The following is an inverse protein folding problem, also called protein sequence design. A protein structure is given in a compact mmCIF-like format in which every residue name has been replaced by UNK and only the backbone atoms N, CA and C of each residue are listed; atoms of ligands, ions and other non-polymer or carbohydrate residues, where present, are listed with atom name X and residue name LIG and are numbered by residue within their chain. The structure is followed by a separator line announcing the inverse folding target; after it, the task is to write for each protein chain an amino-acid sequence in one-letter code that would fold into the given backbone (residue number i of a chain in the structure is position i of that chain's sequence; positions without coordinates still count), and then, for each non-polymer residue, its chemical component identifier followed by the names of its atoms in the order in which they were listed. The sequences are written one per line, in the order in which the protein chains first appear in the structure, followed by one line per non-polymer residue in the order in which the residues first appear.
data_IF_393626811277
#
_entry.id   IF_393626811277
#
_cell.length_a   1.000
_cell.length_b   1.000
_cell.length_c   1.000
_cell.angle_alpha   90.00
_cell.angle_beta   90.00
_cell.angle_gamma   90.00
#
_symmetry.space_group_name_H-M   'P 1'
#
loop_
_entity.id
_entity.type
_entity.pdbx_description
1 polymer ?
#
# COMPACT_ATOMS: atom_id res chain seq x y z
N UNK A 1 -11.71 17.20 -2.62
CA UNK A 1 -10.48 16.32 -2.51
C UNK A 1 -10.26 15.63 -3.78
N UNK A 2 -8.71 15.68 -3.89
CA UNK A 2 -8.06 15.06 -5.09
C UNK A 2 -8.18 13.67 -5.15
N UNK A 3 -8.87 12.78 -6.01
CA UNK A 3 -8.67 11.39 -6.05
C UNK A 3 -7.56 11.34 -7.45
N UNK A 4 -6.70 10.54 -7.24
CA UNK A 4 -5.23 10.01 -7.95
C UNK A 4 -6.17 8.97 -9.05
N UNK A 5 -5.79 9.17 -10.07
CA UNK A 5 -6.43 8.47 -10.80
C UNK A 5 -5.69 7.26 -10.87
N UNK A 6 -5.76 6.16 -11.98
CA UNK A 6 -5.27 5.06 -12.17
C UNK A 6 -3.87 5.05 -13.05
N UNK A 7 -4.24 6.63 -13.91
CA UNK A 7 -3.37 6.36 -14.82
C UNK A 7 -1.74 6.66 -14.22
N UNK A 8 -2.30 8.02 -13.23
CA UNK A 8 -1.14 8.04 -12.66
C UNK A 8 0.09 6.68 -11.51
N UNK A 9 -0.65 6.24 -10.87
CA UNK A 9 -0.10 4.66 -10.03
C UNK A 9 0.78 3.78 -11.00
N UNK A 10 -0.15 3.68 -12.65
CA UNK A 10 0.18 3.02 -13.71
C UNK A 10 1.51 3.54 -13.97
N UNK A 11 1.80 4.78 -14.05
CA UNK A 11 2.90 5.28 -14.37
C UNK A 11 4.25 5.44 -13.29
N UNK A 12 3.65 5.09 -12.37
CA UNK A 12 4.09 4.80 -10.84
C UNK A 12 5.34 3.34 -11.07
N UNK A 13 4.12 2.40 -11.36
CA UNK A 13 4.56 1.32 -11.38
C UNK A 13 5.79 1.44 -12.56
N UNK A 14 5.47 1.70 -13.43
CA UNK A 14 6.50 1.79 -14.37
C UNK A 14 7.72 2.75 -14.81
N UNK A 15 7.59 3.77 -14.30
CA UNK A 15 9.05 4.88 -13.21
C UNK A 15 9.87 3.60 -12.73
N UNK A 16 9.19 3.04 -11.45
CA UNK A 16 9.55 2.48 -10.54
C UNK A 16 10.30 1.01 -10.14
N UNK A 17 9.62 0.17 -11.46
CA UNK A 17 9.90 -0.94 -11.54
C UNK A 17 9.84 -1.36 -13.14
N UNK A 18 9.77 -0.49 -13.80
CA UNK A 18 9.70 -1.04 -15.29
C UNK A 18 8.86 -1.68 -15.96
N UNK A 19 8.66 -2.00 -17.03
CA UNK A 19 8.02 -3.13 -17.59
C UNK A 19 6.60 -2.02 -18.41
N UNK A 20 5.65 -2.93 -18.50
CA UNK A 20 4.17 -2.28 -18.94
C UNK A 20 3.24 -2.77 -18.11
N UNK A 21 2.58 -1.59 -16.97
CA UNK A 21 1.38 -1.75 -16.26
C UNK A 21 0.10 -1.69 -17.13
N UNK A 22 -1.03 -2.69 -16.92
CA UNK A 22 -2.37 -2.36 -17.19
C UNK A 22 -3.42 -2.65 -15.72
N UNK A 23 -4.37 -1.82 -15.46
CA UNK A 23 -5.54 -1.82 -14.36
C UNK A 23 -5.80 -3.41 -14.59
N UNK A 24 -6.04 -4.05 -13.57
CA UNK A 24 -6.52 -5.33 -13.68
C UNK A 24 -7.79 -4.90 -12.58
N UNK A 25 -7.63 -4.59 -11.27
CA UNK A 25 -8.57 -4.16 -9.90
C UNK A 25 -8.19 -3.08 -9.49
N UNK A 26 -9.35 -2.91 -8.58
CA UNK A 26 -8.40 -1.92 -7.22
C UNK A 26 -9.82 -2.82 -5.92
N UNK A 27 -8.62 -2.70 -4.97
CA UNK A 27 -9.36 -3.35 -3.88
C UNK A 27 -9.09 -3.04 -2.93
N UNK A 28 -10.13 -2.50 -2.07
CA UNK A 28 -10.55 -2.09 -0.62
C UNK A 28 -9.58 -2.98 0.26
N UNK A 29 -8.62 -1.82 0.92
CA UNK A 29 -8.09 -2.53 2.02
C UNK A 29 -7.69 -2.43 3.25
N UNK A 30 -7.76 -2.43 4.32
CA UNK A 30 -8.24 -2.09 5.60
C UNK A 30 -7.27 -3.12 6.85
N UNK A 31 -5.91 -2.06 7.17
CA UNK A 31 -5.49 -3.16 7.99
C UNK A 31 -5.62 -2.40 9.38
N UNK A 32 -5.63 -3.39 10.89
CA UNK A 32 -6.20 -3.03 11.51
C UNK A 32 -4.50 -4.06 12.78
N UNK A 33 -4.35 -3.43 13.97
CA UNK A 33 -3.98 -3.83 14.95
C UNK A 33 -5.00 -3.62 16.05
N UNK A 34 -4.61 -4.28 16.81
CA UNK A 34 -4.61 -4.75 18.77
C UNK A 34 -4.08 -3.51 19.37
N UNK A 35 -4.61 -2.88 20.33
CA UNK A 35 -4.45 -1.90 21.08
C UNK A 35 -4.64 -2.50 22.49
N UNK A 36 -3.67 -2.11 23.37
CA UNK A 36 -3.94 -2.52 24.75
C UNK A 36 -4.04 -1.38 25.34
N UNK A 37 -5.24 -1.00 25.78
CA UNK A 37 -5.67 0.15 27.06
C UNK A 37 -6.17 -0.39 28.31
N UNK A 38 -5.45 0.30 29.34
CA UNK A 38 -5.76 0.06 30.63
C UNK A 38 -5.99 1.17 31.70
N UNK A 39 -7.20 0.94 32.45
CA UNK A 39 -7.94 1.96 32.87
C UNK A 39 -8.74 1.31 34.06
N UNK A 40 -8.66 2.06 35.38
CA UNK A 40 -8.88 1.29 36.34
C UNK A 40 -8.30 0.06 37.08
N UNK A 41 -7.35 -0.51 36.59
CA UNK A 41 -7.23 -2.12 37.11
C UNK A 41 -7.37 -3.02 35.85
N UNK A 42 -8.45 -2.63 34.77
CA UNK A 42 -8.93 -3.38 33.37
C UNK A 42 -8.03 -3.16 32.36
N UNK A 43 -7.56 -4.39 31.89
CA UNK A 43 -6.96 -4.09 30.55
C UNK A 43 -7.60 -4.32 29.10
N UNK A 44 -8.69 -3.82 28.10
CA UNK A 44 -9.42 -3.51 27.20
C UNK A 44 -8.39 -3.39 25.99
N UNK A 45 -8.98 -4.47 25.25
CA UNK A 45 -8.44 -4.85 23.82
C UNK A 45 -9.25 -4.17 22.45
N UNK A 46 -8.93 -3.16 21.69
CA UNK A 46 -9.64 -3.23 20.93
C UNK A 46 -8.89 -2.87 19.22
N UNK A 47 -9.53 -2.73 18.06
CA UNK A 47 -9.11 -2.52 17.16
C UNK A 47 -8.86 -1.22 16.63
N UNK A 48 -7.72 -1.25 16.08
CA UNK A 48 -7.47 0.57 15.82
C UNK A 48 -6.60 0.35 13.86
N UNK A 49 -6.98 1.05 13.31
CA UNK A 49 -6.82 1.29 11.77
C UNK A 49 -5.25 2.17 11.74
N UNK A 50 -4.67 1.01 11.15
CA UNK A 50 -3.13 1.28 11.07
C UNK A 50 -2.95 1.91 9.47
N UNK A 51 -4.27 1.62 8.58
CA UNK A 51 -4.15 1.31 7.08
C UNK A 51 -5.63 1.47 6.85
N UNK A 52 -5.97 2.45 5.89
CA UNK A 52 -7.13 2.23 4.79
C UNK A 52 -7.15 2.85 3.66
N UNK A 53 -7.62 1.92 2.80
CA UNK A 53 -7.29 2.81 1.46
C UNK A 53 -7.70 1.86 0.20
N UNK A 54 -7.96 2.17 -1.13
CA UNK A 54 -8.02 1.17 -1.98
C UNK A 54 -6.35 1.08 -2.45
N UNK A 55 -6.20 -0.35 -2.70
CA UNK A 55 -5.56 -0.66 -3.63
C UNK A 55 -5.08 -0.84 -5.27
N UNK A 56 -4.49 -0.54 -5.77
CA UNK A 56 -4.68 -1.06 -7.49
C UNK A 56 -4.12 -1.99 -8.17
N UNK A 57 -4.39 -3.13 -8.49
CA UNK A 57 -3.80 -4.23 -9.17
C UNK A 57 -3.76 -4.36 -10.37
N UNK A 58 -2.07 -4.43 -10.87
CA UNK A 58 -1.77 -4.23 -12.29
C UNK A 58 -1.34 -5.16 -12.75
N UNK A 59 -1.81 -5.63 -13.71
CA UNK A 59 -0.81 -6.49 -14.52
C UNK A 59 0.33 -6.11 -15.22
N UNK A 60 1.71 -6.84 -14.88
CA UNK A 60 2.83 -6.50 -15.08
C UNK A 60 3.56 -7.31 -16.58
N UNK A 61 4.01 -6.75 -17.74
CA UNK A 61 4.61 -7.32 -18.66
C UNK A 61 5.78 -6.64 -18.93
N UNK A 62 6.62 -7.28 -19.53
CA UNK A 62 7.87 -7.01 -19.48
C UNK A 62 8.65 -6.99 -18.33
N UNK A 63 8.70 -7.14 -17.40
CA UNK A 63 9.24 -7.19 -16.21
C UNK A 63 10.01 -8.39 -15.91
N UNK A 64 11.12 -8.37 -15.63
CA UNK A 64 12.02 -9.68 -15.73
C UNK A 64 11.75 -10.86 -14.55
N UNK A 65 10.99 -10.04 -13.18
CA UNK A 65 10.87 -10.96 -11.98
C UNK A 65 9.07 -11.16 -11.76
N UNK A 66 8.29 -10.39 -12.22
CA UNK A 66 6.86 -10.16 -11.40
C UNK A 66 6.18 -9.89 -12.57
N UNK A 67 5.19 -10.49 -12.47
CA UNK A 67 3.76 -10.49 -13.44
C UNK A 67 2.87 -9.75 -13.03
N UNK A 68 2.78 -9.10 -11.98
CA UNK A 68 1.76 -7.81 -11.25
C UNK A 68 2.81 -7.13 -9.85
N UNK A 69 1.92 -6.35 -10.28
CA UNK A 69 1.98 -4.92 -8.96
C UNK A 69 1.34 -4.23 -8.52
N UNK A 70 1.49 -3.87 -7.36
CA UNK A 70 -0.23 -3.33 -6.18
C UNK A 70 0.60 -1.90 -5.98
N UNK A 71 -0.35 -1.04 -6.34
CA UNK A 71 0.12 0.20 -6.36
C UNK A 71 -1.61 1.09 -5.54
N UNK A 72 -0.27 2.32 -4.93
CA UNK A 72 -1.54 3.07 -4.21
C UNK A 72 -1.13 4.68 -3.93
N UNK A 73 -1.51 5.57 -3.26
CA UNK A 73 -1.20 7.02 -3.00
C UNK A 73 -1.57 7.40 -1.57
N UNK A 74 -0.69 7.48 -0.85
CA UNK A 74 -1.07 8.36 0.54
C UNK A 74 -1.16 9.75 0.68
N UNK A 75 -1.87 10.52 1.02
CA UNK A 75 -1.38 12.26 1.85
C UNK A 75 -0.25 12.36 2.51
N UNK A 76 0.78 13.49 2.43
CA UNK A 76 1.83 13.82 2.69
C UNK A 76 1.16 15.31 3.59
N UNK A 77 1.41 14.66 4.79
CA UNK A 77 0.92 15.52 5.64
C UNK A 77 1.74 16.78 5.59
N UNK A 78 0.70 17.95 5.91
CA UNK A 78 0.92 19.41 6.00
C UNK A 78 1.05 19.49 4.64
N UNK A 79 0.82 18.88 3.23
CA UNK A 79 1.05 19.71 2.26
C UNK A 79 0.07 18.72 1.10
N UNK A 80 -0.73 19.30 0.27
CA UNK A 80 -1.27 19.06 -1.25
C UNK A 80 -0.87 18.03 -2.11
N UNK A 81 0.31 17.24 -1.56
CA UNK A 81 0.91 16.26 -2.69
C UNK A 81 0.75 15.18 -2.10
N UNK A 82 0.59 14.40 -2.82
CA UNK A 82 0.41 12.33 -2.59
C UNK A 82 1.92 11.57 -2.75
N UNK A 83 1.82 10.94 -2.11
CA UNK A 83 3.03 9.67 -2.01
C UNK A 83 2.59 8.64 -3.23
N UNK A 84 3.38 8.31 -3.61
CA UNK A 84 3.13 6.92 -4.85
C UNK A 84 3.81 5.87 -4.13
N UNK A 85 3.08 4.81 -4.14
CA UNK A 85 3.94 3.13 -3.80
C UNK A 85 3.40 2.14 -4.35
N UNK A 86 4.40 1.69 -4.69
CA UNK A 86 4.41 0.54 -6.36
C UNK A 86 5.38 -0.31 -5.51
N UNK A 87 4.49 -1.56 -5.40
CA UNK A 87 5.33 -3.13 -4.66
C UNK A 87 4.87 -4.06 -5.95
N UNK A 88 6.02 -4.82 -5.89
CA UNK A 88 5.86 -5.92 -7.06
C UNK A 88 5.58 -7.33 -6.36
N UNK A 89 4.60 -8.19 -7.02
CA UNK A 89 3.96 -9.49 -6.30
C UNK A 89 5.18 -10.46 -6.30
N UNK A 90 6.06 -10.11 -5.57
CA UNK A 90 7.47 -11.14 -5.20
C UNK A 90 7.19 -12.21 -3.67
N UNK A 91 7.83 -13.11 -3.68
CA UNK A 91 8.28 -13.32 -2.09
C UNK A 91 6.99 -13.29 -1.39
N UNK A 92 6.93 -12.93 -0.57
CA UNK A 92 5.94 -13.19 0.26
C UNK A 92 4.60 -12.41 0.39
N UNK A 93 4.48 -11.28 -0.56
CA UNK A 93 4.07 -9.73 -1.23
C UNK A 93 2.98 -10.94 -2.04
N UNK A 94 1.78 -11.78 -2.38
CA UNK A 94 0.96 -12.33 -2.61
C UNK A 94 -0.55 -11.50 -2.57
N UNK A 95 -0.76 -10.42 -2.59
CA UNK A 95 -1.65 -9.87 -2.01
C UNK A 95 -1.39 -8.48 -2.04
N UNK A 96 -2.89 -7.76 -2.46
CA UNK A 96 -3.09 -6.25 -1.85
C UNK A 96 -2.35 -5.59 -0.47
N UNK A 97 -2.97 -7.11 0.75
CA UNK A 97 -3.08 -6.56 2.07
C UNK A 97 -1.16 -6.63 2.47
N UNK A 98 -0.46 -7.91 1.73
CA UNK A 98 0.28 -7.96 2.22
C UNK A 98 1.51 -7.09 1.65
N UNK A 99 1.58 -6.18 0.26
CA UNK A 99 2.05 -5.19 -0.13
C UNK A 99 1.85 -4.00 0.85
N UNK A 100 0.82 -3.92 1.33
CA UNK A 100 0.62 -2.88 2.23
C UNK A 100 1.35 -2.70 3.68
N UNK A 101 1.42 -4.33 3.90
CA UNK A 101 2.03 -3.89 5.53
C UNK A 101 3.31 -4.14 4.86
N UNK A 102 4.05 -4.75 3.46
CA UNK A 102 5.75 -4.93 3.45
C UNK A 102 6.12 -3.22 3.26
N UNK A 103 5.43 -2.21 2.48
CA UNK A 103 5.57 -0.92 2.65
C UNK A 103 5.44 -0.11 3.99
N UNK A 104 4.27 -0.39 5.27
CA UNK A 104 4.66 0.07 6.28
C UNK A 104 5.70 -0.66 6.95
N UNK A 105 6.19 -1.63 7.03
CA UNK A 105 7.27 -1.75 7.53
C UNK A 105 8.64 -1.78 6.74
N UNK A 106 8.60 -1.00 5.86
CA UNK A 106 9.79 -0.71 5.04
C UNK A 106 9.89 0.40 5.81
N UNK A 107 8.35 1.59 5.64
CA UNK A 107 9.07 3.07 6.37
C UNK A 107 9.03 2.82 7.72
N UNK A 108 8.55 2.02 8.51
CA UNK A 108 9.19 1.80 9.81
C UNK A 108 11.02 2.18 9.81
N UNK A 109 11.43 0.75 8.92
CA UNK A 109 12.52 0.70 9.43
C UNK A 109 13.68 1.92 8.87
N UNK A 110 13.15 2.91 7.77
CA UNK A 110 13.78 4.02 7.46
C UNK A 110 13.79 4.96 8.73
N UNK A 111 12.92 5.25 9.39
CA UNK A 111 12.77 6.41 10.60
C UNK A 111 13.52 5.66 11.69
N UNK A 112 14.21 4.10 11.72
CA UNK A 112 15.18 4.22 12.69
C UNK A 112 16.83 4.53 12.40
#
# INVERSE_FOLDING_TARGET
MIEVSPDELKHAVESQHGGTATLAQSVPVHETTKRRTENEGMTFLHDETVWEGVVHVFDLEGHPKATRAYAWSSPIEGTTKRQFFAVLHMGTITGPLEAVRAAIVAEQRAKQ
#
